data_IF_482311702409
#
_entry.id   IF_482311702409
#
_cell.length_a   1.000
_cell.length_b   1.000
_cell.length_c   1.000
_cell.angle_alpha   90.00
_cell.angle_beta   90.00
_cell.angle_gamma   90.00
#
_symmetry.space_group_name_H-M   'P 1'
#
loop_
_entity.id
_entity.type
_entity.pdbx_description
1 polymer ?
#
# COMPACT_ATOMS: atom_id res chain seq x y z
N UNK A 1 -2.78 1.13 32.25
CA UNK A 1 -4.66 0.97 31.04
C UNK A 1 -4.43 -0.49 30.33
N UNK A 2 -5.17 -1.11 29.85
CA UNK A 2 -4.79 -2.42 29.57
C UNK A 2 -4.77 -2.19 27.52
N UNK A 3 -3.35 -3.09 27.11
CA UNK A 3 -3.76 -2.63 25.88
C UNK A 3 -3.72 -4.09 25.50
N UNK A 4 -4.63 -3.84 24.01
CA UNK A 4 -4.52 -5.32 23.02
C UNK A 4 -4.02 -6.08 23.72
N UNK A 5 -2.86 -6.25 23.16
CA UNK A 5 -1.97 -7.61 23.62
C UNK A 5 -2.10 -8.05 24.87
N UNK A 6 -2.04 -7.03 25.85
CA UNK A 6 -2.26 -7.62 26.95
C UNK A 6 -4.23 -8.28 27.60
N UNK A 7 -4.88 -7.84 26.82
CA UNK A 7 -6.39 -8.18 26.58
C UNK A 7 -6.45 -9.61 25.94
N UNK A 8 -5.75 -9.44 24.97
CA UNK A 8 -5.87 -10.75 24.08
C UNK A 8 -4.84 -11.86 24.46
N UNK A 9 -4.27 -11.83 25.24
CA UNK A 9 -3.32 -12.65 26.25
C UNK A 9 -4.83 -13.54 27.38
N UNK A 10 -4.63 -12.70 28.32
CA UNK A 10 -5.98 -12.58 29.34
C UNK A 10 -7.16 -13.66 28.63
N UNK A 11 -7.65 -13.15 27.37
CA UNK A 11 -8.83 -13.46 27.03
C UNK A 11 -8.26 -15.44 26.41
N UNK A 12 -7.19 -15.37 25.74
CA UNK A 12 -6.37 -16.90 25.30
C UNK A 12 -6.55 -17.29 26.64
N UNK A 13 -5.63 -17.25 27.96
CA UNK A 13 -5.47 -17.66 28.97
C UNK A 13 -7.06 -18.44 29.15
N UNK A 14 -7.83 -17.46 29.76
CA UNK A 14 -9.09 -17.45 30.39
C UNK A 14 -9.75 -19.11 29.42
N UNK A 15 -9.44 -18.73 27.91
CA UNK A 15 -10.78 -19.39 27.19
C UNK A 15 -9.85 -20.80 27.25
N UNK A 16 -8.49 -21.31 27.11
CA UNK A 16 -8.01 -22.31 27.37
C UNK A 16 -8.09 -23.19 28.86
N UNK A 17 -7.76 -22.04 29.95
CA UNK A 17 -8.09 -22.97 31.08
C UNK A 17 -8.99 -22.54 32.15
N UNK A 18 -9.83 -21.79 31.73
CA UNK A 18 -11.24 -21.63 32.39
C UNK A 18 -12.46 -22.48 31.49
N UNK A 19 -12.71 -21.92 30.34
CA UNK A 19 -13.86 -21.76 29.47
C UNK A 19 -14.06 -23.19 29.18
N UNK A 20 -13.29 -23.95 28.03
CA UNK A 20 -13.00 -25.09 27.62
C UNK A 20 -13.10 -25.87 28.70
N UNK A 21 -12.77 -25.72 29.93
CA UNK A 21 -12.31 -27.22 31.09
C UNK A 21 -13.43 -27.37 32.06
N UNK A 22 -14.39 -25.96 31.61
CA UNK A 22 -15.76 -26.04 32.84
C UNK A 22 -16.72 -26.44 32.04
N UNK A 23 -17.49 -26.86 33.17
CA UNK A 23 -18.90 -27.35 32.88
C UNK A 23 -19.47 -26.03 32.32
N UNK A 24 -20.29 -26.40 30.82
CA UNK A 24 -20.80 -24.88 30.59
C UNK A 24 -22.43 -25.25 30.78
N UNK A 25 -23.04 -24.25 30.96
CA UNK A 25 -24.43 -24.68 31.55
C UNK A 25 -25.36 -25.11 30.85
N UNK A 26 -25.48 -24.71 29.10
CA UNK A 26 -26.12 -25.56 28.48
C UNK A 26 -26.02 -26.51 27.87
N UNK A 27 -24.79 -27.45 27.86
CA UNK A 27 -24.11 -28.34 27.67
C UNK A 27 -24.13 -29.43 28.92
N UNK A 28 -24.13 -28.92 29.82
CA UNK A 28 -23.92 -29.99 31.18
C UNK A 28 -22.50 -30.62 30.82
N UNK A 29 -21.80 -30.27 29.89
CA UNK A 29 -20.18 -31.07 29.81
C UNK A 29 -19.62 -30.14 29.70
N UNK A 30 -18.27 -30.12 29.74
CA UNK A 30 -17.27 -28.95 29.20
C UNK A 30 -17.23 -29.10 27.61
N UNK A 31 -17.24 -27.73 27.21
CA UNK A 31 -16.79 -27.32 25.64
C UNK A 31 -15.82 -28.48 25.10
N UNK A 32 -15.01 -28.80 25.78
CA UNK A 32 -13.56 -29.28 25.13
C UNK A 32 -14.09 -31.18 25.24
N UNK A 33 -15.01 -31.30 26.22
CA UNK A 33 -15.39 -33.08 26.19
C UNK A 33 -16.10 -33.10 25.16
N UNK A 34 -17.46 -32.02 24.82
CA UNK A 34 -18.46 -32.19 23.44
C UNK A 34 -17.64 -32.04 23.16
N UNK A 35 -16.63 -31.26 22.19
CA UNK A 35 -15.80 -30.97 21.09
C UNK A 35 -15.06 -32.56 20.89
N UNK A 36 -14.45 -32.94 21.68
CA UNK A 36 -13.66 -34.32 21.27
C UNK A 36 -14.40 -35.15 20.70
N UNK A 37 -16.19 -36.05 21.38
CA UNK A 37 -16.82 -36.36 20.88
C UNK A 37 -17.15 -36.46 19.77
N UNK A 38 -17.61 -35.12 19.33
CA UNK A 38 -18.31 -34.89 18.03
C UNK A 38 -17.19 -34.12 17.25
N UNK A 39 -15.95 -33.91 17.11
CA UNK A 39 -15.27 -32.72 16.28
C UNK A 39 -15.00 -34.01 14.50
N UNK A 40 -15.14 -35.67 14.82
CA UNK A 40 -14.58 -36.19 13.62
C UNK A 40 -15.40 -36.19 12.68
N UNK A 41 -16.65 -35.09 13.16
CA UNK A 41 -17.94 -34.74 11.93
C UNK A 41 -17.28 -33.79 11.12
N UNK A 42 -15.95 -33.35 11.36
CA UNK A 42 -15.91 -31.79 10.81
C UNK A 42 -15.15 -32.32 9.56
N UNK A 43 -15.83 -31.36 8.39
CA UNK A 43 -14.94 -31.70 7.26
C UNK A 43 -13.61 -30.57 6.94
N UNK A 44 -12.75 -30.71 6.51
CA UNK A 44 -11.95 -30.02 5.98
C UNK A 44 -12.00 -29.76 5.07
N UNK A 45 -11.05 -28.59 4.04
CA UNK A 45 -10.77 -28.30 3.50
C UNK A 45 -9.75 -29.43 3.00
N UNK A 46 -9.73 -29.65 1.18
CA UNK A 46 -8.84 -30.59 0.64
C UNK A 46 -7.65 -30.29 0.81
N UNK A 47 -6.23 -30.79 1.15
CA UNK A 47 -5.32 -30.69 1.06
C UNK A 47 -4.36 -29.60 0.07
N UNK A 48 -5.68 -29.34 -1.48
CA UNK A 48 -4.68 -28.38 -2.33
C UNK A 48 -5.36 -27.13 -2.32
N UNK A 49 -6.20 -26.62 -1.18
CA UNK A 49 -7.01 -25.79 -1.20
C UNK A 49 -5.90 -24.61 -0.08
N UNK A 50 -5.73 -23.42 -1.22
CA UNK A 50 -5.24 -22.49 -0.69
C UNK A 50 -6.11 -21.46 0.30
N UNK A 51 -6.21 -22.58 1.45
CA UNK A 51 -6.89 -20.98 2.83
C UNK A 51 -6.43 -19.76 2.47
N UNK A 52 -5.48 -19.15 2.52
CA UNK A 52 -4.94 -18.01 3.13
C UNK A 52 -5.26 -17.11 1.56
N UNK A 53 -5.47 -18.03 0.04
CA UNK A 53 -6.31 -17.40 -0.79
C UNK A 53 -7.13 -16.62 -0.69
N UNK A 54 -8.57 -17.54 0.22
CA UNK A 54 -9.76 -16.75 0.70
C UNK A 54 -10.27 -15.78 1.38
N UNK A 55 -8.95 -15.51 2.61
CA UNK A 55 -8.76 -14.54 3.18
C UNK A 55 -8.28 -13.42 2.88
N UNK A 56 -7.92 -13.26 1.88
CA UNK A 56 -7.15 -12.01 1.28
C UNK A 56 -8.25 -10.33 0.73
N UNK A 57 -7.71 -9.62 1.26
CA UNK A 57 -8.32 -8.45 0.78
C UNK A 57 -8.44 -7.68 -0.77
N UNK A 58 -9.15 -7.34 -0.54
CA UNK A 58 -9.05 -7.01 -2.88
C UNK A 58 -9.94 -5.45 -2.27
N UNK A 59 -8.83 -5.05 -3.13
CA UNK A 59 -9.13 -3.33 -3.57
C UNK A 59 -8.86 -3.26 -5.12
N UNK A 60 -9.25 -2.32 -6.02
CA UNK A 60 -9.22 -2.06 -7.10
C UNK A 60 -8.45 -0.78 -7.31
N UNK A 61 -7.29 -1.00 -8.36
CA UNK A 61 -6.67 0.24 -8.36
C UNK A 61 -6.28 0.49 -9.88
N UNK A 62 -6.21 1.64 -10.29
CA UNK A 62 -5.79 1.96 -11.64
C UNK A 62 -4.04 1.94 -12.12
N UNK A 63 -3.32 1.23 -12.94
CA UNK A 63 -1.80 1.16 -13.05
C UNK A 63 -1.35 1.99 -13.42
N UNK A 64 -0.46 2.56 -13.08
CA UNK A 64 -0.09 4.34 -13.40
C UNK A 64 1.08 4.04 -14.74
N UNK A 65 1.32 5.07 -15.43
CA UNK A 65 2.31 5.01 -16.37
C UNK A 65 3.70 4.49 -16.45
N UNK A 66 4.07 4.96 -15.26
CA UNK A 66 5.58 4.00 -15.06
C UNK A 66 5.53 2.77 -14.34
N UNK A 67 3.98 1.98 -14.39
CA UNK A 67 4.25 0.45 -14.29
C UNK A 67 3.98 0.27 -13.14
N UNK A 68 3.88 1.22 -12.30
CA UNK A 68 3.29 1.21 -10.62
C UNK A 68 1.89 0.92 -10.18
N UNK A 69 1.37 0.79 -9.17
CA UNK A 69 0.36 0.99 -8.52
C UNK A 69 0.63 1.16 -7.18
N UNK A 70 0.17 2.10 -6.51
CA UNK A 70 -0.37 2.18 -5.01
C UNK A 70 -1.14 1.59 -4.18
N UNK A 71 -0.69 0.85 -3.22
CA UNK A 71 -1.41 0.36 -1.98
C UNK A 71 -0.98 1.03 -0.80
N UNK A 72 -2.23 0.74 -0.46
CA UNK A 72 -2.11 1.82 1.50
C UNK A 72 -0.32 2.48 1.50
N UNK A 73 0.03 3.57 1.01
CA UNK A 73 0.60 4.03 1.05
C UNK A 73 2.64 3.72 -0.15
N UNK A 74 2.22 2.30 -0.17
CA UNK A 74 3.44 1.23 -0.87
C UNK A 74 3.33 1.61 -2.37
N UNK A 75 4.41 1.67 -2.62
CA UNK A 75 4.20 1.38 -4.53
C UNK A 75 4.56 0.16 -4.87
N UNK A 76 3.84 -0.59 -6.06
CA UNK A 76 4.12 -2.06 -6.45
C UNK A 76 4.74 -2.19 -7.63
N UNK A 77 5.39 -3.42 -8.17
CA UNK A 77 5.95 -3.13 -9.96
C UNK A 77 4.60 -4.42 -10.51
N UNK A 78 4.52 -3.47 -11.72
CA UNK A 78 3.10 -4.52 -12.07
C UNK A 78 3.97 -4.64 -13.93
N UNK A 79 3.51 -5.58 -14.73
CA UNK A 79 3.79 -5.52 -15.75
C UNK A 79 3.05 -4.58 -16.41
N UNK A 80 4.41 -4.17 -17.53
CA UNK A 80 3.96 -3.43 -18.62
C UNK A 80 2.55 -2.97 -19.29
N UNK A 81 2.33 -4.15 -19.64
CA UNK A 81 1.00 -4.87 -20.25
C UNK A 81 -0.35 -4.47 -19.80
N UNK A 82 -0.26 -4.42 -18.44
CA UNK A 82 -1.40 -3.81 -17.78
C UNK A 82 -1.54 -2.14 -17.63
N UNK A 83 -0.62 -1.27 -17.63
CA UNK A 83 -0.66 -0.13 -18.02
C UNK A 83 -1.73 1.16 -18.13
N UNK A 84 -2.82 1.49 -17.52
CA UNK A 84 -3.51 2.12 -17.73
C UNK A 84 -4.78 1.11 -17.69
N UNK A 85 -4.81 0.34 -16.95
CA UNK A 85 -5.86 -1.02 -16.76
C UNK A 85 -6.50 -0.61 -15.30
N UNK A 86 -7.28 -0.99 -15.35
CA UNK A 86 -8.02 -1.08 -13.66
C UNK A 86 -8.15 -2.75 -13.34
N UNK A 87 -6.38 -2.93 -11.98
CA UNK A 87 -6.37 -4.27 -11.71
C UNK A 87 -7.40 -4.26 -10.46
N UNK A 88 -7.45 -5.35 -9.66
CA UNK A 88 -7.60 -5.93 -8.01
C UNK A 88 -6.64 -6.22 -7.51
N UNK A 89 -6.17 -6.15 -6.98
CA UNK A 89 -5.06 -6.30 -5.93
C UNK A 89 -6.13 -7.32 -4.88
N UNK A 90 -4.98 -8.65 -4.40
CA UNK A 90 -5.47 -9.12 -3.25
C UNK A 90 -4.48 -9.12 -2.43
N UNK A 91 -4.37 -8.61 -1.13
CA UNK A 91 -3.00 -8.81 -0.19
C UNK A 91 -3.78 -9.34 1.39
N UNK A 92 -2.82 -9.52 2.09
CA UNK A 92 -2.76 -9.87 3.99
C UNK A 92 -2.78 -8.09 4.20
N UNK A 93 -3.78 -7.65 5.04
CA UNK A 93 -3.93 -6.65 5.44
C UNK A 93 -2.88 -7.08 7.35
N UNK A 94 -2.36 -7.73 7.45
CA UNK A 94 -1.43 -7.79 8.72
C UNK A 94 0.18 -7.83 8.32
N UNK A 95 0.36 -8.59 6.48
CA UNK A 95 1.25 -8.42 5.93
C UNK A 95 1.64 -7.15 4.77
N UNK A 96 1.64 -6.03 5.64
CA UNK A 96 1.81 -5.22 4.57
C UNK A 96 3.88 -5.10 4.30
N UNK A 97 4.12 -4.96 3.31
CA UNK A 97 5.23 -4.94 2.82
C UNK A 97 5.69 -6.24 2.06
N UNK A 98 4.53 -7.12 1.78
CA UNK A 98 4.94 -8.40 1.57
C UNK A 98 4.43 -8.28 0.22
N UNK A 99 4.67 -9.12 -0.94
CA UNK A 99 4.43 -9.75 -2.48
C UNK A 99 2.41 -9.38 -1.82
N UNK A 100 1.83 -8.96 -3.10
CA UNK A 100 0.57 -9.14 -3.45
C UNK A 100 0.12 -10.01 -4.72
N UNK A 101 -0.75 -10.22 -4.80
CA UNK A 101 -1.91 -10.83 -5.76
C UNK A 101 -2.08 -9.73 -6.97
N UNK A 102 -1.75 -9.64 -8.20
CA UNK A 102 -2.92 -8.72 -8.80
C UNK A 102 -3.55 -9.30 -10.08
N UNK A 103 -4.80 -9.25 -9.90
CA UNK A 103 -5.33 -9.84 -10.95
C UNK A 103 -6.44 -8.75 -11.94
N UNK A 104 -6.40 -9.62 -13.13
CA UNK A 104 -7.30 -8.77 -14.00
C UNK A 104 -8.33 -9.77 -14.90
N UNK A 105 -9.45 -8.79 -15.17
CA UNK A 105 -10.81 -9.71 -15.23
C UNK A 105 -10.88 -10.79 -14.94
N UNK A 106 -10.58 -10.88 -13.24
CA UNK A 106 -11.04 -12.00 -12.17
C UNK A 106 -9.95 -13.05 -12.65
N UNK A 107 -9.21 -13.06 -13.09
CA UNK A 107 -8.01 -14.20 -13.70
C UNK A 107 -6.67 -13.19 -12.86
N UNK A 108 -6.03 -14.11 -12.46
CA UNK A 108 -4.90 -13.83 -11.92
C UNK A 108 -3.71 -13.47 -12.71
N UNK A 109 -2.75 -12.92 -12.30
CA UNK A 109 -1.51 -12.17 -13.46
C UNK A 109 -0.46 -12.23 -13.43
N UNK A 110 -0.30 -11.83 -11.84
CA UNK A 110 0.86 -11.86 -11.47
C UNK A 110 1.23 -11.64 -9.97
N UNK A 111 2.31 -11.53 -9.29
CA UNK A 111 2.45 -11.42 -8.16
C UNK A 111 3.83 -9.84 -8.19
N UNK A 112 2.94 -8.92 -7.65
CA UNK A 112 3.62 -7.97 -7.82
C UNK A 112 4.67 -7.47 -6.26
N UNK A 113 6.10 -7.24 -6.19
CA UNK A 113 6.77 -6.81 -5.37
C UNK A 113 6.90 -5.27 -5.42
N UNK A 114 7.30 -5.13 -3.77
CA UNK A 114 7.58 -3.41 -3.51
C UNK A 114 8.48 -2.88 -4.68
N UNK A 115 8.28 -1.90 -5.09
CA UNK A 115 9.59 -1.28 -5.69
C UNK A 115 10.53 -0.82 -5.00
N UNK A 116 11.52 -1.02 -5.63
CA UNK A 116 12.91 -0.75 -4.95
C UNK A 116 13.61 0.57 -5.96
N UNK A 117 13.14 1.79 -4.68
CA UNK A 117 13.62 2.57 -5.11
C UNK A 117 14.91 2.87 -5.15
N UNK A 118 16.00 2.02 -4.76
CA UNK A 118 17.43 1.89 -4.19
C UNK A 118 18.04 1.57 -5.77
N UNK A 119 17.51 0.35 -5.96
CA UNK A 119 18.09 0.05 -7.74
C UNK A 119 17.08 1.11 -8.97
N UNK A 120 16.16 1.77 -8.44
CA UNK A 120 15.62 2.28 -9.78
C UNK A 120 16.57 3.59 -9.80
N UNK A 121 17.20 4.31 -8.96
CA UNK A 121 18.09 5.64 -8.99
C UNK A 121 19.27 4.88 -10.17
N UNK A 122 20.09 4.19 -10.11
CA UNK A 122 20.60 3.55 -10.91
C UNK A 122 20.36 3.05 -12.16
N UNK A 123 19.46 3.19 -12.73
CA UNK A 123 18.68 2.71 -13.65
C UNK A 123 19.10 3.89 -14.64
N UNK A 124 19.92 4.02 -15.80
CA UNK A 124 19.88 4.79 -16.88
C UNK A 124 19.05 5.09 -17.50
N UNK A 125 18.23 6.02 -17.41
CA UNK A 125 17.04 6.54 -18.88
C UNK A 125 17.62 6.53 -20.40
N UNK A 126 17.14 5.77 -20.82
CA UNK A 126 18.16 6.00 -22.25
C UNK A 126 16.94 7.25 -22.61
N UNK A 127 17.85 8.20 -22.70
CA UNK A 127 17.15 9.53 -23.39
C UNK A 127 17.25 9.76 -24.40
N UNK A 128 16.60 9.89 -25.35
CA UNK A 128 16.78 10.17 -26.63
C UNK A 128 17.04 11.35 -26.99
N UNK A 129 18.23 11.85 -26.77
CA UNK A 129 18.18 13.03 -26.96
C UNK A 129 18.07 14.13 -28.41
N UNK A 130 16.68 14.46 -27.66
CA UNK A 130 16.12 15.65 -28.44
C UNK A 130 17.20 16.55 -28.17
N UNK A 131 17.89 17.18 -29.22
CA UNK A 131 18.44 18.49 -29.81
C UNK A 131 18.25 19.48 -28.56
N UNK A 132 19.37 19.47 -27.75
CA UNK A 132 19.41 21.13 -27.69
C UNK A 132 20.73 21.49 -28.76
N UNK A 133 19.81 22.27 -30.02
CA UNK A 133 20.44 22.42 -30.92
C UNK A 133 21.41 23.48 -29.83
N UNK A 134 22.48 23.63 -30.55
CA UNK A 134 23.71 25.03 -29.70
C UNK A 134 23.04 25.97 -30.97
N UNK A 135 22.66 27.18 -30.45
CA UNK A 135 22.18 28.45 -30.68
C UNK A 135 23.79 28.68 -31.64
N UNK A 136 23.03 28.44 -33.05
CA UNK A 136 24.27 29.07 -33.86
C UNK A 136 24.88 30.67 -33.54
N UNK A 137 25.77 31.13 -32.87
CA UNK A 137 26.14 32.12 -32.98
C UNK A 137 25.65 33.66 -33.71
N UNK A 138 25.72 33.30 -34.30
CA UNK A 138 25.68 34.30 -35.55
C UNK A 138 24.28 34.62 -35.74
N UNK A 139 22.95 33.94 -35.25
CA UNK A 139 21.61 34.16 -35.69
C UNK A 139 21.10 34.84 -33.97
N UNK A 140 21.52 35.16 -33.38
CA UNK A 140 21.70 35.73 -32.23
C UNK A 140 20.79 37.16 -32.53
N UNK A 141 19.64 37.56 -32.72
CA UNK A 141 18.54 38.18 -32.89
C UNK A 141 18.93 38.90 -31.31
N UNK A 142 19.38 40.26 -31.88
CA UNK A 142 18.82 41.23 -30.54
C UNK A 142 17.98 41.69 -29.72
N UNK A 143 17.66 40.24 -29.08
CA UNK A 143 16.22 40.66 -28.11
C UNK A 143 17.39 41.60 -26.80
N UNK A 144 16.95 42.91 -27.11
CA UNK A 144 17.68 43.53 -25.87
C UNK A 144 17.88 42.73 -24.25
N UNK A 145 18.47 42.28 -23.72
CA UNK A 145 18.12 41.74 -22.57
C UNK A 145 17.85 42.73 -21.50
N UNK A 146 17.08 42.06 -20.92
CA UNK A 146 16.40 42.93 -19.67
C UNK A 146 17.66 43.09 -18.98
N UNK A 147 17.79 44.06 -18.63
CA UNK A 147 18.63 44.09 -17.34
C UNK A 147 18.35 43.99 -15.73
N UNK A 148 19.41 42.73 -15.31
CA UNK A 148 19.07 42.24 -14.52
C UNK A 148 18.72 42.84 -13.45
N UNK A 149 17.62 42.97 -12.22
CA UNK A 149 17.74 43.99 -11.37
C UNK A 149 18.79 44.28 -10.39
N UNK A 150 19.24 45.42 -10.19
CA UNK A 150 20.63 45.84 -9.59
C UNK A 150 20.48 45.10 -8.06
N UNK A 151 18.90 44.77 -7.65
CA UNK A 151 19.10 44.17 -5.98
C UNK A 151 18.35 43.05 -5.93
N UNK A 152 18.74 42.48 -5.36
CA UNK A 152 18.27 41.36 -4.65
C UNK A 152 17.12 41.40 -3.81
N UNK A 153 15.95 40.76 -4.44
CA UNK A 153 13.97 40.97 -3.56
C UNK A 153 14.77 40.69 -2.20
N UNK A 154 14.02 41.30 -0.98
CA UNK A 154 14.22 41.34 -0.02
C UNK A 154 12.84 40.70 0.43
N UNK A 155 12.32 39.70 1.32
CA UNK A 155 11.26 39.06 1.34
C UNK A 155 10.76 39.37 3.26
N UNK A 156 11.86 40.19 3.61
CA UNK A 156 11.51 40.07 4.97
C UNK A 156 9.93 40.94 5.17
N UNK A 157 9.10 41.43 4.14
CA UNK A 157 8.51 42.56 4.20
C UNK A 157 6.53 41.70 4.14
N UNK A 158 6.78 40.37 3.86
CA UNK A 158 5.70 39.65 3.79
C UNK A 158 5.08 38.97 4.85
N UNK A 159 5.73 39.18 5.99
CA UNK A 159 5.25 38.68 7.27
C UNK A 159 4.58 39.88 8.01
N UNK A 160 3.90 41.35 7.97
CA UNK A 160 3.83 42.31 8.51
C UNK A 160 2.50 42.54 8.02
N UNK A 161 1.96 41.53 6.43
CA UNK A 161 0.60 42.38 6.20
C UNK A 161 -0.59 41.07 6.19
N UNK A 162 -0.22 40.34 7.25
CA UNK A 162 -1.23 39.55 7.96
C UNK A 162 -1.93 39.62 9.21
N UNK A 163 -1.86 40.63 9.84
CA UNK A 163 -2.27 41.43 10.80
C UNK A 163 -3.52 42.14 10.43
N UNK A 164 -4.89 42.08 9.79
CA UNK A 164 -5.87 43.36 10.07
C UNK A 164 -6.88 42.67 8.88
N UNK A 165 -7.61 41.87 9.57
CA UNK A 165 -9.11 42.35 9.03
C UNK A 165 -9.96 41.32 9.83
N UNK A 166 -10.95 41.34 10.77
CA UNK A 166 -11.67 40.28 11.40
C UNK A 166 -13.06 40.76 10.64
N UNK A 167 -13.77 39.50 10.47
CA UNK A 167 -14.74 39.32 10.31
C UNK A 167 -15.62 38.79 11.59
N UNK A 168 -16.86 39.21 11.84
CA UNK A 168 -17.78 39.32 12.64
C UNK A 168 -18.31 37.78 12.28
#
# INVERSE_FOLDING_TARGET
MLNLKAINRALWTYIETEYHRSPHRSLCETPLDRWARVGEKVRYPEPGDDLDDLFLFESKRKVQKDRTVSLNGMAYEIDASLVGETVTLRYNPSEQGKEIKVCHNGRFVQKAKLVDTYANCFVKRDRPSKTIEALDPEKAVDHKRESRPKQPVNFSRISEAEKGDGYV
#
